data_IF_231916364796
#
_entry.id   IF_231916364796
#
_cell.length_a   1.000
_cell.length_b   1.000
_cell.length_c   1.000
_cell.angle_alpha   90.00
_cell.angle_beta   90.00
_cell.angle_gamma   90.00
#
_symmetry.space_group_name_H-M   'P 1'
#
loop_
_entity.id
_entity.type
_entity.pdbx_description
1 polymer ?
#
# COMPACT_ATOMS: atom_id res chain seq x y z
N UNK A 1 16.11 -42.58 26.66
CA UNK A 1 14.70 -43.76 26.78
C UNK A 1 14.32 -43.15 25.18
N UNK A 2 13.97 -44.87 24.81
CA UNK A 2 13.29 -45.69 23.51
C UNK A 2 11.99 -45.05 23.56
N UNK A 3 11.63 -44.98 22.56
CA UNK A 3 10.55 -44.82 21.87
C UNK A 3 10.67 -45.70 20.64
N UNK A 4 9.00 -46.43 20.62
CA UNK A 4 8.91 -48.00 19.60
C UNK A 4 8.20 -46.79 18.44
N UNK A 5 7.98 -47.45 17.43
CA UNK A 5 7.74 -47.39 16.01
C UNK A 5 6.40 -48.00 16.28
N UNK A 6 5.38 -47.42 15.94
CA UNK A 6 3.90 -48.13 15.26
C UNK A 6 4.04 -48.65 13.57
N UNK A 7 3.85 -49.09 13.33
CA UNK A 7 3.20 -49.59 11.62
C UNK A 7 1.98 -50.38 11.53
N UNK A 8 1.23 -49.33 11.09
CA UNK A 8 0.04 -50.40 10.50
C UNK A 8 -0.31 -50.13 8.98
N UNK A 9 -0.08 -50.78 8.23
CA UNK A 9 -0.15 -51.20 7.18
C UNK A 9 -1.90 -51.92 6.96
N UNK A 10 -2.48 -51.38 5.70
CA UNK A 10 -3.99 -52.04 5.64
C UNK A 10 -4.30 -51.25 3.88
N UNK A 11 -4.00 -52.18 3.04
CA UNK A 11 -4.76 -53.29 2.62
C UNK A 11 -5.46 -52.23 0.97
N UNK A 12 -5.29 -52.75 0.05
CA UNK A 12 -5.64 -52.71 -1.78
C UNK A 12 -7.33 -53.21 -1.72
N UNK A 13 -8.32 -52.84 -2.29
CA UNK A 13 -9.41 -53.22 -3.08
C UNK A 13 -9.15 -52.61 -4.13
N UNK A 14 -9.19 -53.32 -5.34
CA UNK A 14 -9.71 -53.50 -6.32
C UNK A 14 -10.78 -53.73 -6.66
N UNK A 15 -11.66 -52.67 -7.85
CA UNK A 15 -13.08 -53.24 -8.17
C UNK A 15 -12.87 -51.98 -9.01
N UNK A 16 -12.57 -53.32 -10.61
CA UNK A 16 -13.17 -52.45 -11.57
C UNK A 16 -14.29 -52.84 -12.30
N UNK A 17 -15.64 -51.70 -12.94
CA UNK A 17 -15.99 -52.32 -13.36
C UNK A 17 -16.59 -51.04 -14.43
N UNK A 18 -16.64 -50.91 -16.12
CA UNK A 18 -16.34 -49.81 -16.53
C UNK A 18 -17.68 -49.27 -17.00
N UNK A 19 -17.89 -48.54 -17.83
CA UNK A 19 -19.25 -47.29 -18.14
C UNK A 19 -18.68 -46.79 -19.05
N UNK A 20 -19.22 -46.20 -19.77
CA UNK A 20 -19.19 -45.23 -21.37
C UNK A 20 -19.55 -43.72 -21.24
N UNK A 21 -18.85 -43.40 -21.54
CA UNK A 21 -19.19 -42.04 -22.33
C UNK A 21 -20.05 -40.94 -21.91
N UNK A 22 -20.00 -40.26 -21.37
CA UNK A 22 -20.29 -38.87 -21.80
C UNK A 22 -19.34 -37.87 -21.44
N UNK A 23 -18.55 -37.01 -22.40
CA UNK A 23 -18.17 -35.81 -22.46
C UNK A 23 -18.90 -34.50 -22.19
N UNK A 24 -18.80 -34.18 -21.04
CA UNK A 24 -19.69 -32.81 -20.16
C UNK A 24 -18.56 -31.73 -19.67
N UNK A 25 -17.97 -30.95 -20.70
CA UNK A 25 -17.53 -29.74 -20.78
C UNK A 25 -18.17 -29.16 -19.87
N UNK A 26 -17.45 -29.35 -18.56
CA UNK A 26 -17.58 -28.54 -17.04
C UNK A 26 -16.88 -27.27 -17.46
N UNK A 27 -17.65 -26.42 -17.95
CA UNK A 27 -16.64 -24.68 -17.77
C UNK A 27 -16.57 -24.68 -16.32
N UNK A 28 -15.36 -24.86 -15.77
CA UNK A 28 -15.43 -24.39 -14.42
C UNK A 28 -15.02 -23.02 -14.70
N UNK A 29 -16.47 -22.26 -13.84
CA UNK A 29 -16.48 -20.60 -13.87
C UNK A 29 -15.43 -20.35 -12.71
N UNK A 30 -14.14 -19.84 -12.91
CA UNK A 30 -13.28 -19.26 -12.14
C UNK A 30 -14.21 -18.13 -11.17
N UNK A 31 -15.04 -17.96 -10.54
CA UNK A 31 -15.29 -16.98 -9.33
C UNK A 31 -14.57 -15.59 -9.70
N UNK A 32 -15.13 -14.41 -10.57
CA UNK A 32 -14.21 -13.63 -10.78
C UNK A 32 -14.24 -13.06 -9.69
N UNK A 33 -13.01 -12.47 -8.80
CA UNK A 33 -12.39 -11.88 -7.68
C UNK A 33 -12.88 -10.36 -8.43
N UNK A 34 -13.90 -9.99 -7.59
CA UNK A 34 -14.56 -8.60 -7.70
C UNK A 34 -13.43 -8.11 -7.03
N UNK A 35 -12.65 -7.27 -7.98
CA UNK A 35 -11.57 -6.57 -7.84
C UNK A 35 -12.14 -5.29 -7.11
N UNK A 36 -12.25 -4.31 -6.53
CA UNK A 36 -13.68 -3.40 -5.70
C UNK A 36 -12.62 -2.27 -6.59
N UNK A 37 -12.89 -1.64 -7.67
CA UNK A 37 -12.39 -0.72 -8.42
C UNK A 37 -12.32 0.58 -7.07
N UNK A 38 -11.02 0.83 -6.53
CA UNK A 38 -10.89 2.32 -6.49
C UNK A 38 -11.65 3.22 -6.83
N UNK A 39 -12.40 3.95 -5.63
CA UNK A 39 -12.89 5.42 -6.34
C UNK A 39 -11.59 5.87 -8.01
N UNK A 40 -12.05 5.81 -9.11
CA UNK A 40 -11.68 6.64 -10.17
C UNK A 40 -11.57 7.99 -9.86
N UNK A 41 -10.31 8.28 -9.36
CA UNK A 41 -9.43 9.74 -8.89
C UNK A 41 -9.65 10.32 -10.33
N UNK A 42 -10.22 10.98 -10.71
CA UNK A 42 -10.41 12.45 -11.58
C UNK A 42 -9.26 13.51 -11.51
N UNK A 43 -8.55 13.39 -10.36
CA UNK A 43 -7.44 14.49 -10.28
C UNK A 43 -5.75 14.13 -11.23
N UNK A 44 -5.04 14.80 -10.74
CA UNK A 44 -4.13 14.42 -11.88
C UNK A 44 -2.93 13.95 -10.42
N UNK A 45 -2.34 12.97 -11.09
CA UNK A 45 -0.83 12.44 -10.08
C UNK A 45 0.17 13.48 -10.46
N UNK A 46 0.46 13.30 -8.99
CA UNK A 46 2.18 14.40 -8.93
C UNK A 46 2.88 13.24 -8.34
N UNK A 47 4.64 13.48 -8.30
CA UNK A 47 5.25 12.43 -7.80
C UNK A 47 5.89 13.10 -6.71
N UNK A 48 6.38 12.81 -6.04
CA UNK A 48 7.41 13.20 -5.01
C UNK A 48 8.66 12.37 -4.63
N UNK A 49 9.46 12.53 -4.49
CA UNK A 49 10.92 11.43 -4.83
C UNK A 49 11.29 11.27 -3.15
N UNK A 50 11.78 10.40 -2.87
CA UNK A 50 12.19 9.73 -1.45
C UNK A 50 13.95 10.06 -1.50
N UNK A 51 14.75 10.62 -1.35
CA UNK A 51 15.83 10.32 -1.88
C UNK A 51 16.86 10.52 -0.69
N UNK A 52 18.39 9.70 -0.56
CA UNK A 52 19.51 10.29 0.03
C UNK A 52 20.28 11.53 -0.88
N UNK A 53 20.71 12.41 -0.19
CA UNK A 53 21.90 12.98 -0.96
C UNK A 53 22.99 13.99 -0.12
N UNK A 54 23.87 12.64 -0.55
CA UNK A 54 24.95 12.80 0.67
C UNK A 54 24.84 12.50 1.95
N UNK A 55 24.80 13.24 3.00
CA UNK A 55 24.20 13.04 4.50
C UNK A 55 22.72 13.23 4.87
N UNK A 56 22.18 13.58 3.72
CA UNK A 56 20.86 14.45 4.00
C UNK A 56 20.02 13.64 3.42
N UNK A 57 18.42 13.34 3.53
CA UNK A 57 17.16 12.29 3.41
C UNK A 57 16.16 13.62 2.77
N UNK A 58 15.86 13.60 2.08
CA UNK A 58 14.86 14.60 1.44
C UNK A 58 13.76 14.09 0.28
N UNK A 59 12.65 14.86 0.69
CA UNK A 59 11.32 14.77 -0.01
C UNK A 59 11.63 15.75 -1.45
N UNK A 60 11.51 15.13 -2.63
CA UNK A 60 11.99 15.94 -3.59
C UNK A 60 10.31 15.93 -4.68
N UNK A 61 9.60 17.17 -5.03
CA UNK A 61 9.94 18.33 -4.03
C UNK A 61 9.59 18.34 -2.67
N UNK A 62 9.85 18.82 -1.89
CA UNK A 62 9.77 18.85 -0.30
C UNK A 62 8.15 19.82 -0.06
N UNK A 63 7.58 20.72 -0.82
CA UNK A 63 6.93 21.27 -0.74
C UNK A 63 6.03 20.98 -2.51
N UNK A 64 4.44 21.00 -2.16
CA UNK A 64 3.94 20.71 -3.81
C UNK A 64 2.40 21.16 -3.16
N UNK A 65 1.72 21.64 -4.37
CA UNK A 65 1.07 22.49 -4.26
C UNK A 65 -0.14 21.61 -5.03
N UNK A 66 -1.54 21.47 -4.67
CA UNK A 66 -2.27 20.40 -5.80
C UNK A 66 -3.50 20.68 -5.37
N UNK A 67 -4.73 20.31 -6.34
CA UNK A 67 -5.88 20.37 -5.90
C UNK A 67 -6.95 19.65 -5.33
N UNK A 68 -7.78 19.57 -4.66
CA UNK A 68 -8.90 18.38 -4.00
C UNK A 68 -9.03 17.27 -5.22
N UNK A 69 -8.70 16.26 -4.99
CA UNK A 69 -8.84 15.55 -5.78
C UNK A 69 -7.56 14.40 -6.90
N UNK A 70 -6.50 15.37 -6.51
CA UNK A 70 -5.12 14.74 -7.03
C UNK A 70 -4.90 13.87 -6.12
N UNK A 71 -3.74 13.48 -6.57
CA UNK A 71 -3.08 11.50 -6.01
C UNK A 71 -1.41 12.08 -6.19
N UNK A 72 -0.97 12.18 -4.66
CA UNK A 72 0.68 11.93 -4.74
C UNK A 72 1.08 10.80 -4.53
N UNK A 73 1.93 9.86 -5.55
CA UNK A 73 2.91 9.27 -5.52
C UNK A 73 4.13 9.37 -5.01
N UNK A 74 4.39 8.97 -3.81
CA UNK A 74 5.85 8.89 -3.26
C UNK A 74 6.49 7.57 -3.28
N UNK A 75 7.15 7.84 -3.87
CA UNK A 75 8.59 6.95 -4.66
C UNK A 75 9.73 6.81 -4.40
N UNK A 76 10.49 5.91 -3.59
CA UNK A 76 11.65 5.94 -2.76
C UNK A 76 12.40 5.47 -3.80
N UNK A 77 13.81 6.45 -4.20
CA UNK A 77 14.42 6.66 -4.89
C UNK A 77 15.98 5.55 -4.68
N UNK A 78 16.30 6.21 -3.03
CA UNK A 78 17.40 6.26 -2.38
C UNK A 78 17.74 6.19 -1.24
N UNK A 79 18.36 5.82 -0.07
CA UNK A 79 18.69 6.02 0.68
C UNK A 79 18.21 5.31 2.28
N UNK A 80 18.09 4.26 1.53
CA UNK A 80 16.83 3.45 2.10
C UNK A 80 15.53 3.09 2.44
N UNK A 81 14.97 2.56 3.69
CA UNK A 81 13.79 2.33 4.06
C UNK A 81 12.75 4.33 4.48
N UNK A 82 11.91 4.18 3.60
CA UNK A 82 11.03 5.38 3.53
C UNK A 82 9.69 5.07 3.86
N UNK A 83 9.02 6.47 4.49
CA UNK A 83 7.25 6.35 4.42
C UNK A 83 6.88 7.47 4.48
N UNK A 84 5.57 7.37 4.82
CA UNK A 84 4.70 8.87 4.63
C UNK A 84 4.06 9.02 6.09
N UNK A 85 3.89 9.74 7.17
CA UNK A 85 3.60 9.97 8.05
C UNK A 85 3.17 11.55 8.70
N UNK A 86 1.78 11.30 7.91
CA UNK A 86 1.44 12.58 8.30
C UNK A 86 0.94 12.90 9.91
N UNK A 87 0.72 14.23 10.18
CA UNK A 87 0.74 14.61 11.67
C UNK A 87 -0.92 15.34 12.27
N UNK A 88 -1.66 14.46 12.93
CA UNK A 88 -3.23 14.74 13.45
C UNK A 88 -3.01 16.05 13.87
N UNK A 89 -1.97 17.08 14.46
CA UNK A 89 -2.12 18.37 14.63
C UNK A 89 -1.68 19.20 13.47
N UNK A 90 -1.15 18.83 12.21
CA UNK A 90 -0.71 19.94 11.28
C UNK A 90 -1.28 19.63 9.64
N UNK A 91 -2.43 18.44 9.97
CA UNK A 91 -3.39 18.68 8.30
C UNK A 91 -4.86 19.52 9.47
N UNK A 92 -5.88 19.95 7.96
CA UNK A 92 -6.93 20.96 8.34
C UNK A 92 -7.49 19.70 9.25
N UNK A 93 -8.42 20.17 9.55
CA UNK A 93 -9.79 19.73 10.79
C UNK A 93 -10.65 19.01 9.67
N UNK A 94 -11.05 18.08 10.13
CA UNK A 94 -12.03 16.82 9.57
C UNK A 94 -11.08 15.99 8.59
N UNK A 95 -9.87 16.44 8.27
CA UNK A 95 -9.12 15.67 7.54
C UNK A 95 -8.56 14.38 7.60
N UNK A 96 -8.59 14.25 8.74
CA UNK A 96 -7.77 12.60 9.42
C UNK A 96 -8.04 11.69 9.03
N UNK A 97 -9.38 11.18 8.93
CA UNK A 97 -10.33 10.10 8.31
C UNK A 97 -9.84 9.98 6.61
N UNK A 98 -10.06 11.06 6.12
CA UNK A 98 -9.97 11.44 4.70
C UNK A 98 -8.77 10.21 4.32
N UNK A 99 -7.84 11.32 4.95
CA UNK A 99 -6.17 11.01 4.73
C UNK A 99 -5.76 9.84 4.98
N UNK A 100 -6.38 9.04 6.18
CA UNK A 100 -5.99 7.85 6.86
C UNK A 100 -6.57 6.87 5.91
N UNK A 101 -7.81 6.92 5.60
CA UNK A 101 -8.46 6.05 4.52
C UNK A 101 -7.26 5.83 3.06
N UNK A 102 -6.91 6.88 2.95
CA UNK A 102 -6.17 7.15 1.51
C UNK A 102 -5.01 6.63 1.73
N UNK A 103 -4.00 6.59 2.53
CA UNK A 103 -2.91 5.76 2.26
C UNK A 103 -3.00 4.45 2.09
N UNK A 104 -2.39 4.44 0.78
CA UNK A 104 -1.98 3.08 0.13
C UNK A 104 -0.62 2.24 1.40
N UNK A 105 -0.38 0.97 1.36
CA UNK A 105 0.55 0.38 2.63
C UNK A 105 0.24 1.15 3.79
N UNK A 106 -0.81 1.07 4.52
CA UNK A 106 -0.80 1.78 5.48
C UNK A 106 -0.47 0.79 6.71
N UNK A 107 0.08 1.26 7.58
CA UNK A 107 0.57 0.52 8.80
C UNK A 107 0.14 0.69 10.12
N UNK A 108 -0.35 2.28 9.93
CA UNK A 108 -0.36 3.05 11.55
C UNK A 108 -1.54 3.88 11.61
N UNK A 109 -2.15 4.91 12.17
CA UNK A 109 -2.62 5.94 11.94
C UNK A 109 -2.01 6.72 11.26
N UNK A 110 -2.73 7.46 10.14
CA UNK A 110 -1.87 8.15 9.44
C UNK A 110 -0.41 8.04 8.84
N UNK A 111 -0.13 6.85 8.52
CA UNK A 111 1.21 6.22 8.60
C UNK A 111 1.29 4.80 7.30
N UNK A 112 1.96 5.38 6.38
CA UNK A 112 2.51 4.35 5.07
C UNK A 112 3.38 3.14 6.02
N UNK A 113 3.34 1.87 5.89
CA UNK A 113 4.23 1.11 6.00
C UNK A 113 5.73 1.97 5.38
N UNK A 114 6.78 1.15 5.96
CA UNK A 114 8.37 1.82 5.10
C UNK A 114 8.06 1.19 3.84
N UNK A 115 8.57 1.73 3.03
CA UNK A 115 9.18 0.91 1.27
C UNK A 115 10.59 0.87 1.02
N UNK A 116 11.11 -0.41 0.33
CA UNK A 116 12.55 -0.34 0.03
C UNK A 116 12.52 0.61 -1.65
N UNK A 117 13.79 0.89 -1.87
CA UNK A 117 14.28 1.46 -3.49
C UNK A 117 12.90 1.09 -4.09
N UNK A 118 12.31 2.08 -5.06
CA UNK A 118 11.96 1.32 -6.33
C UNK A 118 10.39 0.72 -5.44
N UNK A 119 10.13 1.04 -4.67
CA UNK A 119 8.86 0.77 -4.04
C UNK A 119 7.88 2.00 -4.18
N UNK A 120 6.78 2.89 -3.98
CA UNK A 120 5.75 3.79 -3.78
C UNK A 120 4.54 3.82 -2.72
N UNK A 121 4.58 4.57 -2.55
CA UNK A 121 2.78 4.87 -1.69
C UNK A 121 2.28 5.93 -2.07
N UNK A 122 0.86 5.40 -2.42
CA UNK A 122 0.11 6.69 -2.83
C UNK A 122 -1.06 6.99 -2.75
N UNK A 123 -1.41 7.99 -2.47
CA UNK A 123 -2.04 8.92 -1.33
C UNK A 123 -3.12 9.91 -2.12
N UNK A 124 -4.35 9.60 -2.07
CA UNK A 124 -5.31 10.49 -2.43
C UNK A 124 -6.01 11.48 -2.12
N UNK A 125 -6.20 12.50 -2.28
CA UNK A 125 -6.71 13.91 -1.79
C UNK A 125 -8.29 13.35 -2.28
N UNK A 126 -8.72 13.01 -2.72
CA UNK A 126 -10.20 12.90 -2.72
C UNK A 126 -10.96 13.40 -1.53
N UNK A 127 -12.11 14.60 -1.65
CA UNK A 127 -12.53 14.91 -0.46
C UNK A 127 -11.44 15.54 0.46
N UNK A 128 -10.23 16.28 0.32
CA UNK A 128 -9.18 16.37 1.35
C UNK A 128 -10.33 17.94 1.39
N UNK A 129 -10.00 18.40 2.38
CA UNK A 129 -10.27 20.15 2.82
C UNK A 129 -9.23 20.63 2.57
N UNK A 130 -9.46 21.68 1.76
CA UNK A 130 -8.12 22.61 1.45
C UNK A 130 -6.81 23.30 2.80
N UNK A 131 -6.06 23.28 2.83
CA UNK A 131 -5.35 23.56 3.59
C UNK A 131 -3.72 22.74 3.32
N UNK A 132 -3.05 22.97 4.32
CA UNK A 132 -1.83 22.45 4.66
C UNK A 132 -1.70 20.83 5.13
N UNK A 133 -0.94 20.33 4.45
CA UNK A 133 -0.73 18.58 4.96
C UNK A 133 1.22 18.06 4.98
N UNK A 134 1.27 18.39 6.51
CA UNK A 134 2.58 18.52 6.99
C UNK A 134 2.52 16.92 6.68
N UNK A 135 4.10 16.23 6.22
CA UNK A 135 4.52 15.42 6.89
C UNK A 135 5.73 14.92 6.81
N UNK A 136 6.44 13.74 7.65
CA UNK A 136 7.42 13.19 8.19
C UNK A 136 8.39 11.89 7.58
N UNK A 137 9.51 11.64 7.31
CA UNK A 137 9.85 10.18 7.02
C UNK A 137 10.19 10.02 8.57
N UNK A 138 9.67 8.82 9.17
CA UNK A 138 9.37 8.22 10.58
C UNK A 138 11.12 8.25 11.28
N UNK A 139 11.90 7.07 10.03
CA UNK A 139 13.58 7.01 9.70
C UNK A 139 14.52 7.68 10.22
N UNK A 140 13.93 9.01 9.34
CA UNK A 140 14.81 9.97 8.59
C UNK A 140 14.00 11.79 9.69
N UNK A 141 13.37 11.05 10.23
CA UNK A 141 12.47 12.62 11.30
C UNK A 141 13.86 13.53 11.78
N UNK A 142 14.74 12.59 12.36
CA UNK A 142 15.73 13.37 13.05
C UNK A 142 16.80 13.86 11.99
N UNK A 143 16.90 13.24 11.01
CA UNK A 143 17.60 14.32 10.16
C UNK A 143 16.77 15.29 9.04
N UNK A 144 15.84 15.35 9.66
CA UNK A 144 15.09 16.44 8.88
C UNK A 144 13.91 16.33 7.57
N UNK A 145 14.18 14.96 7.47
CA UNK A 145 13.07 14.40 6.34
C UNK A 145 11.71 14.78 6.54
N UNK A 146 11.30 16.22 6.30
CA UNK A 146 9.92 16.82 6.17
C UNK A 146 9.70 16.88 4.95
N UNK A 147 8.19 17.10 4.55
CA UNK A 147 7.61 17.97 3.84
C UNK A 147 6.42 18.21 3.78
N UNK A 148 5.47 18.98 2.79
CA UNK A 148 4.23 19.87 2.96
C UNK A 148 3.49 20.14 1.53
N UNK A 149 2.60 19.37 1.91
CA UNK A 149 1.14 19.17 0.62
C UNK A 149 0.43 20.35 0.97
N UNK A 150 0.32 21.34 -0.02
CA UNK A 150 -0.70 22.14 0.06
C UNK A 150 -2.01 21.99 -0.79
N UNK A 151 -3.32 21.86 -0.71
CA UNK A 151 -4.68 21.56 -0.97
C UNK A 151 -4.95 22.98 -1.28
N UNK A 152 -5.83 23.17 -2.45
CA UNK A 152 -6.14 24.36 -2.94
C UNK A 152 -7.61 23.89 -3.64
#
# INVERSE_FOLDING_TARGET
MRVPAMIAAVALVLAACGGEKTETTETTEVPATTETAAPATTGTTHTVEMVQDGAAFKYVPAELTIKAGDVVVFKSVSGGLHNVQFHADSIPAGAEAIIDAAISNKQGPLASALVNVGEEISISFAGAPVGDYRFTCLPHMAMGMHGKITVQ
#
